data_IF_745993096336
#
_entry.id   IF_745993096336
#
_cell.length_a   1.000
_cell.length_b   1.000
_cell.length_c   1.000
_cell.angle_alpha   90.00
_cell.angle_beta   90.00
_cell.angle_gamma   90.00
#
_symmetry.space_group_name_H-M   'P 1'
#
loop_
_entity.id
_entity.type
_entity.pdbx_description
1 polymer ?
#
# COMPACT_ATOMS: atom_id res chain seq x y z
N UNK A 1 -9.09 -18.15 10.49
CA UNK A 1 -9.72 -17.13 9.61
C UNK A 1 -9.02 -15.71 10.27
N UNK A 2 -8.29 -15.85 11.69
CA UNK A 2 -6.88 -14.73 11.97
C UNK A 2 -5.90 -14.36 10.85
N UNK A 3 -5.33 -15.54 10.78
CA UNK A 3 -4.03 -15.66 10.30
C UNK A 3 -4.09 -15.18 8.92
N UNK A 4 -5.28 -15.16 8.09
CA UNK A 4 -5.69 -14.98 6.59
C UNK A 4 -5.84 -13.43 7.28
N UNK A 5 -6.64 -12.93 7.21
CA UNK A 5 -6.91 -11.51 7.57
C UNK A 5 -6.10 -10.80 7.48
N UNK A 6 -4.99 -11.03 8.70
CA UNK A 6 -3.63 -10.14 8.68
C UNK A 6 -2.82 -10.36 7.71
N UNK A 7 -2.25 -11.75 7.29
CA UNK A 7 -1.91 -12.04 6.04
C UNK A 7 -2.29 -11.14 4.90
N UNK A 8 -3.43 -10.37 4.24
CA UNK A 8 -4.30 -10.19 3.50
C UNK A 8 -4.42 -8.50 3.32
N UNK A 9 -4.71 -8.03 4.77
CA UNK A 9 -5.07 -6.52 4.61
C UNK A 9 -3.83 -5.83 5.57
N UNK A 10 -2.85 -6.98 5.93
CA UNK A 10 -1.62 -6.12 6.35
C UNK A 10 -1.75 -5.85 8.01
N UNK A 11 -0.56 -5.90 8.24
CA UNK A 11 0.23 -5.40 9.69
C UNK A 11 -1.30 -4.41 10.57
N UNK A 12 -1.19 -3.06 10.02
CA UNK A 12 -1.57 -2.13 10.36
C UNK A 12 -3.10 -2.21 10.95
N UNK A 13 -3.50 -3.13 9.85
CA UNK A 13 -5.34 -4.15 10.27
C UNK A 13 -5.45 -4.69 11.40
N UNK A 14 -4.20 -5.35 11.98
CA UNK A 14 -4.26 -5.98 12.52
C UNK A 14 -4.90 -5.77 14.40
N UNK A 15 -4.57 -3.89 14.47
CA UNK A 15 -4.87 -3.43 15.65
C UNK A 15 -6.59 -2.75 15.56
N UNK A 16 -7.23 -3.06 14.58
CA UNK A 16 -8.71 -3.16 14.25
C UNK A 16 -9.26 -4.64 14.72
N UNK A 17 -8.65 -5.59 14.67
CA UNK A 17 -9.05 -7.24 14.62
C UNK A 17 -9.48 -7.28 15.99
N UNK A 18 -10.70 -7.92 16.06
CA UNK A 18 -10.85 -8.93 17.70
C UNK A 18 -10.60 -9.68 17.52
N UNK A 19 -9.88 -10.10 18.56
CA UNK A 19 -9.07 -11.22 18.24
C UNK A 19 -8.86 -12.47 19.52
N UNK A 20 -9.42 -13.53 19.65
CA UNK A 20 -9.36 -14.93 20.79
C UNK A 20 -8.96 -15.82 20.73
N UNK A 21 -8.90 -16.46 21.79
CA UNK A 21 -8.30 -17.82 21.35
C UNK A 21 -9.33 -19.12 21.84
N UNK A 22 -9.88 -20.05 21.27
CA UNK A 22 -11.13 -20.78 21.30
C UNK A 22 -10.50 -21.98 22.60
N UNK A 23 -11.47 -22.82 22.48
CA UNK A 23 -10.83 -24.11 23.52
C UNK A 23 -10.35 -24.65 23.38
N UNK A 24 -9.70 -25.02 21.77
CA UNK A 24 -9.00 -25.78 21.41
C UNK A 24 -7.20 -25.21 21.24
N UNK A 25 -7.16 -23.72 21.67
CA UNK A 25 -6.29 -23.40 21.29
C UNK A 25 -6.10 -22.78 20.07
N UNK A 26 -6.85 -21.93 19.16
CA UNK A 26 -6.91 -21.75 17.91
C UNK A 26 -6.85 -20.49 18.04
N UNK A 27 -6.56 -19.20 17.34
CA UNK A 27 -6.29 -18.16 17.19
C UNK A 27 -7.85 -17.81 16.30
N UNK A 28 -8.40 -17.53 16.72
CA UNK A 28 -10.05 -16.76 15.84
C UNK A 28 -10.05 -15.28 16.52
N UNK A 29 -10.68 -14.44 15.32
CA UNK A 29 -11.22 -13.66 15.44
C UNK A 29 -12.69 -13.14 14.81
N UNK A 30 -13.48 -12.19 15.10
CA UNK A 30 -14.24 -11.68 15.03
C UNK A 30 -14.05 -11.36 13.12
N UNK A 31 -15.14 -10.88 12.48
CA UNK A 31 -15.13 -10.74 10.49
C UNK A 31 -14.74 -9.34 10.74
N UNK A 32 -13.47 -8.93 10.27
CA UNK A 32 -13.46 -7.47 10.39
C UNK A 32 -14.22 -6.86 8.73
N UNK A 33 -14.86 -7.63 7.86
CA UNK A 33 -14.76 -7.48 6.48
C UNK A 33 -16.05 -8.86 5.80
N UNK A 34 -16.27 -8.19 4.75
CA UNK A 34 -17.49 -9.45 4.22
C UNK A 34 -16.75 -9.76 3.22
N UNK A 35 -15.46 -8.83 2.57
CA UNK A 35 -14.50 -9.30 0.96
C UNK A 35 -14.17 -10.67 1.04
N UNK A 36 -13.43 -10.46 2.35
CA UNK A 36 -12.54 -11.97 2.38
C UNK A 36 -13.33 -13.33 2.49
N UNK A 37 -13.96 -12.94 3.33
CA UNK A 37 -14.95 -14.52 3.20
C UNK A 37 -15.93 -14.33 2.04
N UNK A 38 -16.18 -13.47 1.21
CA UNK A 38 -16.65 -14.00 -0.14
C UNK A 38 -15.97 -14.41 -1.09
N UNK A 39 -14.60 -14.22 -1.05
CA UNK A 39 -13.72 -14.56 -1.91
C UNK A 39 -13.41 -16.30 -1.59
N UNK A 40 -13.33 -16.29 -0.07
CA UNK A 40 -13.28 -17.65 0.37
C UNK A 40 -14.13 -19.01 -0.09
N UNK A 41 -15.38 -18.21 0.00
CA UNK A 41 -16.57 -18.96 -0.60
C UNK A 41 -16.22 -19.38 -1.98
N UNK A 42 -15.92 -18.56 -3.09
CA UNK A 42 -15.95 -18.20 -4.46
C UNK A 42 -14.89 -19.43 -4.50
N UNK A 43 -13.81 -19.92 -3.78
CA UNK A 43 -12.28 -20.62 -3.91
C UNK A 43 -12.61 -21.66 -3.44
N UNK A 44 -13.58 -21.47 -2.07
CA UNK A 44 -14.04 -23.18 -1.12
C UNK A 44 -15.29 -24.45 -2.46
N UNK A 45 -15.97 -23.10 -2.90
CA UNK A 45 -17.13 -23.62 -3.80
C UNK A 45 -15.84 -24.15 -5.16
N UNK A 46 -15.02 -24.27 -5.31
CA UNK A 46 -13.97 -24.10 -7.11
C UNK A 46 -15.12 -23.62 -7.74
N UNK A 47 -15.80 -22.45 -7.62
CA UNK A 47 -16.26 -21.70 -9.13
C UNK A 47 -15.55 -21.29 -9.73
N UNK A 48 -16.02 -21.31 -11.44
CA UNK A 48 -14.63 -21.39 -12.44
C UNK A 48 -15.52 -20.43 -12.68
N UNK A 49 -14.69 -18.88 -13.51
CA UNK A 49 -15.19 -18.07 -14.30
C UNK A 49 -15.25 -16.98 -13.74
N UNK A 50 -16.27 -16.21 -14.55
CA UNK A 50 -16.84 -14.68 -13.86
C UNK A 50 -18.06 -14.95 -12.85
N UNK A 51 -17.94 -14.68 -11.48
CA UNK A 51 -19.10 -14.65 -10.93
C UNK A 51 -19.19 -12.95 -10.00
N UNK A 52 -20.75 -12.45 -10.09
CA UNK A 52 -20.98 -11.58 -9.10
C UNK A 52 -21.59 -12.01 -8.23
N UNK A 53 -20.95 -11.37 -6.91
CA UNK A 53 -21.25 -11.75 -5.20
C UNK A 53 -21.48 -10.58 -4.79
N UNK A 54 -23.12 -10.89 -4.06
CA UNK A 54 -23.16 -9.93 -3.66
C UNK A 54 -23.33 -10.24 -1.97
N UNK A 55 -23.26 -9.49 -1.25
CA UNK A 55 -23.04 -9.67 0.07
C UNK A 55 -23.46 -8.32 1.17
N UNK A 56 -24.41 -8.52 2.27
CA UNK A 56 -25.07 -7.99 3.31
C UNK A 56 -24.36 -8.38 4.56
N UNK A 57 -24.24 -8.09 5.62
CA UNK A 57 -23.99 -8.32 6.93
C UNK A 57 -23.32 -7.47 7.92
N UNK A 58 -23.36 -7.81 9.13
CA UNK A 58 -22.03 -7.02 10.26
C UNK A 58 -20.94 -7.13 9.94
N UNK A 59 -19.87 -6.84 10.19
CA UNK A 59 -18.19 -6.54 10.42
C UNK A 59 -17.98 -5.45 11.76
N UNK A 60 -17.25 -5.92 12.30
CA UNK A 60 -16.56 -5.84 13.81
C UNK A 60 -15.07 -5.34 13.69
N UNK A 61 -14.81 -4.30 14.03
CA UNK A 61 -14.06 -3.61 14.00
C UNK A 61 -13.38 -2.75 15.34
N UNK A 62 -12.40 -3.18 16.09
CA UNK A 62 -11.94 -2.05 17.08
C UNK A 62 -12.39 -0.79 16.84
N UNK A 63 -12.66 0.35 17.26
CA UNK A 63 -12.35 1.78 16.84
C UNK A 63 -11.17 2.15 17.95
N UNK A 64 -10.72 3.37 17.33
CA UNK A 64 -9.39 4.46 18.11
C UNK A 64 -10.38 5.43 18.88
N UNK A 65 -11.86 5.42 18.48
CA UNK A 65 -12.29 6.94 19.05
C UNK A 65 -13.60 6.05 19.47
N UNK A 66 -13.66 6.31 20.42
CA UNK A 66 -14.94 5.78 21.39
C UNK A 66 -16.68 5.91 21.46
N UNK A 67 -16.60 7.05 19.95
CA UNK A 67 -17.92 7.31 19.80
C UNK A 67 -17.79 6.43 18.83
N UNK A 68 -16.99 5.99 18.05
CA UNK A 68 -17.41 4.96 16.51
C UNK A 68 -18.52 3.58 16.98
N UNK A 69 -19.12 3.40 16.35
CA UNK A 69 -19.89 1.53 16.32
C UNK A 69 -18.47 0.60 16.09
N UNK A 70 -18.21 0.00 17.15
CA UNK A 70 -18.24 -1.74 16.70
C UNK A 70 -18.11 -2.75 16.04
N UNK A 71 -19.54 -2.18 15.98
CA UNK A 71 -20.66 -2.72 14.56
C UNK A 71 -20.68 -2.01 13.76
N UNK A 72 -20.38 -2.53 12.07
CA UNK A 72 -20.84 -2.33 10.84
C UNK A 72 -21.43 -2.35 10.30
N UNK A 73 -22.46 -2.51 9.88
CA UNK A 73 -23.01 -2.82 9.10
C UNK A 73 -22.70 -2.51 7.33
N UNK A 74 -22.06 -3.38 6.78
CA UNK A 74 -21.46 -3.42 5.64
C UNK A 74 -22.30 -4.23 4.67
N UNK A 75 -22.46 -3.71 3.31
CA UNK A 75 -22.85 -3.76 2.29
C UNK A 75 -21.85 -3.80 1.18
N UNK A 76 -21.55 -5.18 0.25
CA UNK A 76 -20.67 -4.93 -1.09
C UNK A 76 -20.94 -5.77 -2.25
N UNK A 77 -20.10 -5.86 -2.83
CA UNK A 77 -20.36 -6.88 -3.99
C UNK A 77 -19.49 -6.43 -5.12
N UNK A 78 -19.00 -8.12 -5.67
CA UNK A 78 -17.51 -8.72 -5.95
C UNK A 78 -17.57 -8.95 -7.36
N UNK A 79 -16.59 -8.68 -8.14
CA UNK A 79 -16.49 -9.51 -9.48
C UNK A 79 -15.07 -10.33 -9.05
N UNK A 80 -15.44 -11.89 -9.19
CA UNK A 80 -14.49 -12.59 -8.78
C UNK A 80 -14.27 -13.31 -10.08
N UNK A 81 -13.48 -13.77 -10.63
CA UNK A 81 -12.61 -14.60 -11.80
C UNK A 81 -12.56 -14.08 -12.64
N UNK A 82 -13.57 -13.05 -13.63
CA UNK A 82 -13.17 -12.27 -14.80
C UNK A 82 -11.81 -12.17 -14.81
N UNK A 83 -11.62 -12.11 -16.36
CA UNK A 83 -9.96 -11.70 -17.21
C UNK A 83 -10.59 -9.99 -17.98
N UNK A 84 -11.31 -9.44 -17.48
CA UNK A 84 -11.79 -8.25 -18.09
C UNK A 84 -11.96 -6.91 -17.05
N UNK A 85 -10.75 -6.99 -16.51
CA UNK A 85 -11.06 -5.41 -15.45
C UNK A 85 -11.84 -4.45 -16.17
N UNK A 86 -11.54 -3.91 -17.23
CA UNK A 86 -11.59 -2.32 -17.10
C UNK A 86 -13.67 -1.95 -17.51
N UNK A 87 -14.12 -3.46 -18.41
CA UNK A 87 -15.66 -3.51 -17.85
C UNK A 87 -15.71 -3.58 -16.42
N UNK A 88 -15.46 -4.60 -15.85
CA UNK A 88 -15.45 -4.96 -14.54
C UNK A 88 -15.78 -3.43 -13.53
N UNK A 89 -14.92 -2.83 -13.73
CA UNK A 89 -14.33 -1.60 -13.13
C UNK A 89 -15.89 -0.74 -13.30
N UNK A 90 -16.01 -0.75 -14.24
CA UNK A 90 -16.95 0.37 -14.98
C UNK A 90 -18.37 -0.59 -14.52
N UNK A 91 -19.03 -1.65 -14.16
CA UNK A 91 -19.92 -2.27 -13.73
C UNK A 91 -19.80 -2.27 -12.67
N UNK A 92 -18.90 -2.36 -11.47
CA UNK A 92 -18.59 -2.13 -9.83
C UNK A 92 -19.24 -0.59 -10.02
N UNK A 93 -18.40 0.54 -10.30
CA UNK A 93 -18.78 1.69 -10.45
C UNK A 93 -20.29 2.00 -10.68
N UNK A 94 -20.90 1.70 -11.72
CA UNK A 94 -22.41 1.95 -11.79
C UNK A 94 -23.57 1.43 -10.85
N UNK A 95 -23.00 0.39 -10.60
CA UNK A 95 -23.74 -0.85 -9.72
C UNK A 95 -23.65 0.16 -8.31
N UNK A 96 -22.63 0.87 -7.97
CA UNK A 96 -22.55 1.60 -6.55
C UNK A 96 -23.16 2.75 -6.68
N UNK A 97 -23.42 3.21 -8.02
CA UNK A 97 -23.87 4.72 -7.95
C UNK A 97 -25.13 4.74 -8.43
N UNK A 98 -25.89 3.70 -9.00
CA UNK A 98 -27.13 3.41 -8.66
C UNK A 98 -27.64 2.62 -7.84
N UNK A 99 -26.99 2.10 -6.63
CA UNK A 99 -27.77 1.48 -5.24
C UNK A 99 -27.72 3.05 -4.54
N UNK A 100 -26.95 3.82 -4.85
CA UNK A 100 -26.94 4.87 -4.08
C UNK A 100 -28.02 6.07 -4.37
N UNK A 101 -28.54 5.92 -5.63
CA UNK A 101 -29.80 6.92 -6.41
C UNK A 101 -30.64 5.99 -5.70
N UNK A 102 -30.82 4.82 -6.12
CA UNK A 102 -32.12 3.81 -5.03
C UNK A 102 -32.17 4.06 -3.84
N UNK A 103 -31.67 4.44 -2.84
CA UNK A 103 -31.48 4.54 -1.73
C UNK A 103 -32.01 6.39 -1.73
N UNK A 104 -32.07 7.26 -2.52
CA UNK A 104 -32.14 8.26 -2.81
C UNK A 104 -31.28 9.67 -2.10
N UNK A 105 -29.91 8.94 -2.19
CA UNK A 105 -28.69 9.53 -2.12
C UNK A 105 -28.54 10.61 -3.37
N UNK A 106 -28.80 11.75 -3.36
CA UNK A 106 -28.63 12.84 -4.75
C UNK A 106 -27.14 13.20 -4.58
N UNK A 107 -26.01 13.60 -3.34
CA UNK A 107 -25.12 13.91 -3.69
C UNK A 107 -23.72 13.42 -3.45
N UNK A 108 -22.92 13.52 -3.99
CA UNK A 108 -21.87 12.89 -3.36
C UNK A 108 -20.77 13.12 -4.55
N UNK A 109 -19.27 12.88 -4.35
CA UNK A 109 -18.24 12.86 -5.10
C UNK A 109 -17.76 11.42 -5.47
N UNK A 110 -17.62 10.85 -6.15
CA UNK A 110 -16.75 9.96 -6.65
C UNK A 110 -15.62 10.72 -7.00
N UNK A 111 -14.13 9.53 -6.28
CA UNK A 111 -12.77 9.78 -6.21
C UNK A 111 -12.24 8.75 -6.75
N UNK A 112 -11.59 8.87 -8.06
CA UNK A 112 -10.87 7.66 -8.35
C UNK A 112 -9.25 7.94 -8.35
N UNK A 113 -8.47 6.92 -7.69
CA UNK A 113 -7.25 7.25 -8.04
C UNK A 113 -6.82 5.97 -8.70
N UNK A 114 -5.75 6.42 -9.22
CA UNK A 114 -4.67 5.01 -9.54
C UNK A 114 -3.07 4.85 -9.33
N UNK A 115 -3.18 4.10 -8.81
CA UNK A 115 -1.59 3.62 -8.03
C UNK A 115 -0.61 2.97 -9.14
N UNK A 116 -0.93 2.31 -10.06
CA UNK A 116 0.22 2.26 -11.10
C UNK A 116 0.61 3.83 -12.04
N UNK A 117 -0.17 4.82 -11.53
CA UNK A 117 0.64 6.17 -12.19
C UNK A 117 1.61 6.76 -11.17
N UNK A 118 1.33 6.34 -10.02
CA UNK A 118 2.15 6.43 -8.63
C UNK A 118 3.83 5.99 -8.85
N UNK A 119 3.41 4.42 -9.54
CA UNK A 119 4.46 3.57 -9.42
C UNK A 119 5.55 3.93 -10.58
N UNK A 120 4.77 4.34 -11.70
CA UNK A 120 5.57 5.15 -12.63
C UNK A 120 6.02 6.20 -12.30
N UNK A 121 5.65 7.18 -11.49
CA UNK A 121 6.08 8.42 -11.01
C UNK A 121 7.69 7.81 -10.24
N UNK A 122 7.69 6.82 -9.46
CA UNK A 122 8.33 6.62 -8.66
C UNK A 122 9.57 6.02 -9.38
N UNK A 123 9.40 5.05 -10.58
CA UNK A 123 10.40 4.75 -11.26
C UNK A 123 11.15 6.18 -11.96
N UNK A 124 10.88 6.63 -12.56
CA UNK A 124 11.47 7.72 -13.05
C UNK A 124 12.13 8.38 -12.11
N UNK A 125 12.24 8.49 -10.97
CA UNK A 125 12.54 9.16 -10.07
C UNK A 125 14.13 9.34 -10.06
N UNK A 126 15.38 9.87 -10.03
CA UNK A 126 16.39 9.26 -9.70
C UNK A 126 16.70 9.19 -8.30
N UNK A 127 16.22 8.42 -7.68
CA UNK A 127 16.44 7.86 -5.99
C UNK A 127 17.07 6.20 -6.36
N UNK A 128 17.88 5.78 -4.88
CA UNK A 128 18.13 4.75 -5.47
C UNK A 128 17.29 3.59 -5.25
N UNK A 129 17.12 2.27 -5.91
CA UNK A 129 16.08 1.68 -6.18
C UNK A 129 15.44 1.07 -4.38
N UNK A 130 16.84 0.74 -3.38
CA UNK A 130 15.98 0.99 -2.26
C UNK A 130 15.17 1.37 -1.59
N UNK A 131 14.72 2.67 -1.85
CA UNK A 131 14.17 3.85 -1.84
C UNK A 131 12.89 3.76 -2.82
N UNK A 132 12.84 3.82 -3.85
CA UNK A 132 11.76 3.71 -4.80
C UNK A 132 10.85 2.00 -3.89
N UNK A 133 11.48 0.96 -3.51
CA UNK A 133 10.61 -0.04 -3.32
C UNK A 133 10.48 0.11 -1.95
N UNK A 134 11.21 0.83 -1.15
CA UNK A 134 10.69 1.64 0.41
C UNK A 134 9.05 2.13 0.30
N UNK A 135 9.48 3.42 -0.25
CA UNK A 135 8.36 4.47 -1.24
C UNK A 135 7.04 3.53 -1.46
N UNK A 136 7.16 2.57 -2.00
CA UNK A 136 5.98 1.90 -2.86
C UNK A 136 5.21 1.23 -1.88
N UNK A 137 6.19 0.58 -0.94
CA UNK A 137 5.32 -0.37 0.31
C UNK A 137 4.52 0.30 1.13
N UNK A 138 5.36 1.44 1.38
CA UNK A 138 4.61 2.54 2.57
C UNK A 138 3.97 3.53 2.42
N UNK A 139 3.47 3.97 0.92
CA UNK A 139 2.84 5.09 0.08
C UNK A 139 1.51 4.99 1.20
N UNK A 140 0.17 3.77 1.14
CA UNK A 140 -0.49 3.46 1.87
C UNK A 140 -0.30 4.39 3.61
N UNK A 141 0.68 4.46 4.15
CA UNK A 141 0.55 4.43 5.91
C UNK A 141 1.09 6.01 6.02
N UNK A 142 0.03 6.69 5.92
CA UNK A 142 0.50 8.29 5.62
C UNK A 142 1.38 8.76 7.16
N UNK A 143 1.00 8.70 8.37
CA UNK A 143 2.24 9.32 8.98
C UNK A 143 3.68 8.41 8.57
N UNK A 144 3.87 7.62 8.74
CA UNK A 144 5.40 6.63 8.14
C UNK A 144 5.53 6.90 7.14
N UNK A 145 5.11 7.23 5.94
CA UNK A 145 5.35 8.02 4.27
C UNK A 145 6.11 9.33 5.01
N UNK A 146 5.18 9.73 5.16
CA UNK A 146 5.78 11.39 5.77
C UNK A 146 6.70 11.44 6.41
N UNK A 147 7.40 10.60 7.35
CA UNK A 147 8.50 10.52 7.99
C UNK A 147 9.70 9.90 6.74
N UNK A 148 9.35 8.41 6.10
CA UNK A 148 10.43 8.31 5.33
C UNK A 148 10.50 9.55 3.70
N UNK A 149 9.43 10.31 3.48
CA UNK A 149 9.76 11.55 2.57
C UNK A 149 10.66 12.41 3.77
N UNK A 150 10.56 12.77 4.51
CA UNK A 150 11.38 13.62 5.88
C UNK A 150 12.84 12.99 5.87
N UNK A 151 13.17 11.64 5.99
CA UNK A 151 14.48 10.87 6.13
C UNK A 151 15.14 11.30 4.16
N UNK A 152 14.27 10.73 3.38
CA UNK A 152 14.87 11.12 2.19
C UNK A 152 15.35 12.85 1.80
N UNK A 153 14.65 13.69 2.66
CA UNK A 153 14.97 15.04 2.68
C UNK A 153 16.72 15.35 3.19
N UNK A 154 16.77 14.45 4.72
CA UNK A 154 17.84 14.88 5.32
C UNK A 154 19.25 14.20 5.26
N UNK A 155 19.28 13.19 3.95
CA UNK A 155 19.92 11.83 4.08
C UNK A 155 19.97 11.35 5.50
N UNK A 156 19.39 11.35 6.11
CA UNK A 156 19.45 10.63 7.50
C UNK A 156 20.18 9.06 7.69
N UNK A 157 19.80 8.34 6.80
CA UNK A 157 20.37 6.89 6.86
C UNK A 157 21.58 6.65 5.54
N UNK A 158 22.51 8.08 5.55
CA UNK A 158 23.94 8.29 4.35
C UNK A 158 24.79 8.84 5.82
N UNK A 159 24.91 9.55 6.95
CA UNK A 159 25.68 9.73 8.03
C UNK A 159 27.15 9.00 7.90
N UNK A 160 28.22 9.66 7.26
CA UNK A 160 29.60 8.94 7.15
C UNK A 160 29.49 8.32 8.52
N UNK A 161 29.31 9.14 9.66
CA UNK A 161 30.20 8.30 10.75
C UNK A 161 29.52 7.16 11.02
N UNK A 162 28.11 6.91 10.89
CA UNK A 162 27.08 5.61 10.86
C UNK A 162 27.47 4.61 10.08
N UNK A 163 27.98 5.16 8.94
CA UNK A 163 28.71 4.12 7.56
C UNK A 163 29.61 3.50 8.08
N UNK A 164 30.85 4.53 8.96
CA UNK A 164 31.35 4.02 9.31
C UNK A 164 31.91 2.86 10.51
N UNK A 165 31.00 3.43 11.34
CA UNK A 165 30.74 2.56 12.13
C UNK A 165 29.79 1.33 11.94
N UNK A 166 29.16 1.18 11.23
CA UNK A 166 28.71 -0.03 10.37
C UNK A 166 29.78 -0.79 9.49
N UNK A 167 30.70 -0.43 8.59
CA UNK A 167 31.53 -0.95 8.27
C UNK A 167 32.58 -1.68 9.22
N UNK A 168 32.79 -1.30 10.41
CA UNK A 168 33.45 -1.95 11.07
C UNK A 168 32.48 -3.43 11.81
N UNK A 169 31.68 -3.25 12.17
CA UNK A 169 30.51 -4.23 12.45
C UNK A 169 30.80 -4.85 11.49
N UNK A 170 30.19 -4.57 10.17
CA UNK A 170 30.26 -5.48 8.78
C UNK A 170 31.64 -6.37 8.44
N UNK A 171 32.48 -5.90 9.05
CA UNK A 171 34.11 -6.62 8.54
C UNK A 171 34.15 -7.87 9.72
N UNK A 172 33.40 -7.56 11.37
CA UNK A 172 33.38 -8.45 12.00
C UNK A 172 32.18 -9.35 12.04
N UNK A 173 31.92 -9.24 11.00
CA UNK A 173 29.91 -10.20 10.68
C UNK A 173 30.72 -11.38 9.62
N UNK A 174 31.04 -10.57 8.50
CA UNK A 174 32.45 -11.28 7.88
C UNK A 174 33.24 -12.64 8.25
N UNK A 175 33.80 -12.42 9.45
CA UNK A 175 34.20 -13.41 10.32
C UNK A 175 33.73 -14.52 11.10
N UNK A 176 32.30 -14.34 10.94
CA UNK A 176 31.27 -15.47 11.52
C UNK A 176 30.68 -16.44 10.39
N UNK A 177 30.12 -17.60 10.89
CA UNK A 177 29.58 -18.36 10.06
C UNK A 177 28.69 -17.71 9.16
N UNK A 178 28.27 -18.18 7.85
CA UNK A 178 27.15 -17.78 7.17
C UNK A 178 25.87 -18.16 7.77
N UNK A 179 26.24 -19.27 7.98
CA UNK A 179 24.48 -19.77 8.37
C UNK A 179 23.84 -19.15 9.51
N UNK A 180 24.80 -18.46 10.43
CA UNK A 180 24.32 -17.96 11.91
C UNK A 180 23.34 -17.07 11.52
N UNK A 181 22.18 -17.24 12.32
CA UNK A 181 20.74 -15.93 12.23
C UNK A 181 21.08 -15.02 13.23
N UNK A 182 21.09 -13.74 12.88
CA UNK A 182 20.46 -12.72 13.21
C UNK A 182 19.84 -12.03 13.61
N UNK A 183 18.69 -11.81 14.73
CA UNK A 183 17.17 -11.33 14.25
C UNK A 183 16.35 -12.20 13.10
N UNK A 184 16.13 -13.14 12.87
CA UNK A 184 15.84 -13.93 11.76
C UNK A 184 16.53 -13.79 10.29
N UNK A 185 17.59 -12.95 10.26
CA UNK A 185 18.25 -12.82 8.85
C UNK A 185 19.08 -13.66 9.04
N UNK A 186 20.09 -13.96 8.04
CA UNK A 186 21.38 -14.71 7.60
C UNK A 186 22.32 -13.44 7.44
N UNK A 187 23.19 -13.45 7.26
CA UNK A 187 24.36 -12.41 7.50
C UNK A 187 24.57 -12.37 6.06
N UNK A 188 24.50 -13.15 5.15
CA UNK A 188 24.48 -12.41 3.61
C UNK A 188 23.48 -11.51 3.40
N UNK A 189 22.12 -11.60 3.95
CA UNK A 189 20.84 -10.90 3.84
C UNK A 189 21.35 -9.24 4.33
N UNK A 190 21.95 -9.64 5.71
CA UNK A 190 21.99 -8.53 6.59
C UNK A 190 23.30 -7.18 5.30
N UNK A 191 24.87 -8.36 5.35
CA UNK A 191 25.81 -7.36 4.17
C UNK A 191 25.43 -7.30 3.25
N UNK A 192 24.48 -7.67 2.05
CA UNK A 192 23.39 -7.60 1.25
C UNK A 192 23.03 -5.82 1.15
N UNK A 193 22.42 -6.15 2.52
CA UNK A 193 21.11 -4.53 2.86
C UNK A 193 22.60 -3.30 3.07
N UNK A 194 23.56 -3.80 3.79
CA UNK A 194 24.62 -3.09 4.21
C UNK A 194 25.35 -2.15 2.60
N UNK A 195 25.83 -3.27 2.03
CA UNK A 195 26.18 -2.71 0.42
C UNK A 195 25.61 -1.85 -0.05
N UNK A 196 24.29 -2.26 -0.23
CA UNK A 196 23.06 -1.15 -0.74
C UNK A 196 22.68 0.04 -0.22
N UNK A 197 23.21 -0.26 1.16
CA UNK A 197 22.96 1.48 2.16
C UNK A 197 24.39 2.36 1.22
N UNK A 198 25.79 1.90 1.97
CA UNK A 198 26.69 2.35 1.55
C UNK A 198 26.92 2.87 -0.22
N UNK A 199 26.68 2.17 -0.73
CA UNK A 199 25.95 2.63 -2.49
C UNK A 199 25.29 3.56 -3.46
N UNK A 200 24.81 4.11 -1.99
CA UNK A 200 23.46 4.81 -1.85
C UNK A 200 24.36 6.29 -2.50
N UNK A 201 23.81 6.66 -3.53
CA UNK A 201 24.49 7.92 -4.67
C UNK A 201 23.66 9.51 -4.46
N UNK A 202 22.80 9.15 -3.28
CA UNK A 202 21.80 10.36 -2.99
C UNK A 202 22.53 11.27 -2.07
N UNK A 203 22.21 12.38 -2.71
CA UNK A 203 23.16 13.79 -1.78
C UNK A 203 21.28 14.38 -1.22
N UNK A 204 21.45 15.03 -0.74
CA UNK A 204 20.47 16.63 0.49
C UNK A 204 19.75 16.77 -0.36
N UNK A 205 20.31 17.15 -1.51
CA UNK A 205 19.65 18.30 -2.32
C UNK A 205 18.88 17.49 -3.13
N UNK A 206 18.92 16.34 -3.90
CA UNK A 206 18.66 15.65 -4.86
C UNK A 206 17.00 14.75 -4.08
N UNK A 207 17.56 14.44 -2.43
CA UNK A 207 16.23 14.45 -1.90
C UNK A 207 15.48 14.94 -1.32
N UNK A 208 15.59 16.46 -1.41
CA UNK A 208 14.69 17.51 -0.85
C UNK A 208 13.94 17.33 -2.17
N UNK A 209 14.49 17.57 -3.71
CA UNK A 209 13.89 17.60 -4.32
C UNK A 209 12.68 16.55 -4.83
N UNK A 210 12.57 15.19 -4.39
CA UNK A 210 12.28 14.02 -5.44
C UNK A 210 11.19 14.24 -4.29
N UNK A 211 11.12 14.86 -2.78
CA UNK A 211 10.69 14.61 -2.18
C UNK A 211 9.54 15.75 -1.95
N UNK A 212 9.54 17.03 -2.63
CA UNK A 212 8.87 18.02 -3.21
C UNK A 212 7.50 17.69 -4.35
N UNK A 213 8.46 17.20 -5.65
CA UNK A 213 7.82 16.23 -6.53
C UNK A 213 7.06 15.40 -5.39
N UNK A 214 7.00 14.32 -5.42
CA UNK A 214 6.16 13.01 -4.15
C UNK A 214 5.22 13.74 -4.04
N UNK A 215 5.24 15.16 -3.00
CA UNK A 215 4.47 16.27 -2.40
C UNK A 215 3.26 16.74 -3.11
N UNK A 216 4.34 16.84 -4.32
CA UNK A 216 3.23 17.70 -5.04
C UNK A 216 2.12 17.28 -6.14
N UNK A 217 2.80 16.13 -6.25
CA UNK A 217 2.01 14.86 -7.44
C UNK A 217 0.91 14.21 -6.14
N UNK A 218 1.06 14.14 -4.83
CA UNK A 218 0.16 13.62 -4.01
C UNK A 218 -1.22 14.87 -3.83
N UNK A 219 -0.91 16.02 -4.43
CA UNK A 219 -1.87 17.04 -4.38
C UNK A 219 -2.67 16.95 -5.46
N UNK A 220 -2.31 16.40 -6.70
CA UNK A 220 -2.98 16.79 -7.66
C UNK A 220 -4.59 16.07 -7.32
N UNK A 221 -5.42 17.13 -7.32
CA UNK A 221 -7.22 16.57 -7.49
C UNK A 221 -7.54 17.45 -8.67
N UNK A 222 -8.19 16.49 -9.16
CA UNK A 222 -8.93 17.54 -10.76
C UNK A 222 -10.02 16.56 -11.28
N UNK A 223 -11.17 17.14 -11.38
CA UNK A 223 -12.17 16.60 -12.75
C UNK A 223 -11.27 15.72 -13.53
N UNK A 224 -12.02 14.30 -13.53
CA UNK A 224 -11.64 12.95 -14.95
C UNK A 224 -11.48 13.74 -15.96
N UNK A 225 -12.02 14.21 -16.61
CA UNK A 225 -11.57 15.09 -17.72
C UNK A 225 -10.55 15.98 -18.29
N UNK A 226 -9.88 16.47 -17.34
CA UNK A 226 -8.32 17.24 -16.70
C UNK A 226 -7.48 16.43 -16.37
N UNK A 227 -7.49 15.14 -16.29
CA UNK A 227 -6.50 14.29 -15.12
C UNK A 227 -5.00 13.99 -16.20
N UNK A 228 -5.66 13.63 -17.37
CA UNK A 228 -4.54 13.69 -18.13
C UNK A 228 -3.69 14.76 -18.44
N UNK A 229 -4.28 15.67 -18.81
CA UNK A 229 -3.53 16.88 -19.02
C UNK A 229 -3.02 17.96 -17.80
N UNK A 230 -3.58 17.56 -16.88
CA UNK A 230 -3.04 17.83 -15.27
C UNK A 230 -1.94 17.12 -15.09
N UNK A 231 -1.75 16.11 -15.02
CA UNK A 231 -0.74 15.09 -14.86
C UNK A 231 0.53 15.12 -15.83
N UNK A 232 0.39 15.42 -16.88
CA UNK A 232 1.23 15.96 -18.34
C UNK A 232 1.83 16.88 -18.16
N UNK A 233 0.89 18.04 -17.28
CA UNK A 233 1.52 19.47 -17.34
C UNK A 233 2.68 19.56 -15.89
N UNK A 234 2.40 18.58 -15.38
CA UNK A 234 3.05 18.49 -13.45
C UNK A 234 4.09 17.37 -13.83
N UNK A 235 4.23 16.43 -15.03
CA UNK A 235 5.21 15.69 -15.85
C UNK A 235 6.09 16.78 -16.20
N UNK A 236 5.92 17.81 -17.04
CA UNK A 236 6.19 18.09 -18.03
C UNK A 236 7.50 18.94 -17.11
N UNK A 237 6.59 19.90 -16.19
CA UNK A 237 6.95 20.64 -15.25
C UNK A 237 8.35 20.41 -14.03
N UNK A 238 7.89 18.99 -13.80
CA UNK A 238 9.27 18.41 -13.43
C UNK A 238 10.49 17.38 -14.25
N UNK A 239 10.19 17.36 -15.45
CA UNK A 239 10.92 17.22 -16.40
C UNK A 239 11.09 16.07 -16.13
N UNK A 240 9.91 14.92 -15.81
CA UNK A 240 9.51 13.62 -15.90
C UNK A 240 9.31 13.12 -17.36
N UNK A 241 10.39 12.04 -18.08
CA UNK A 241 9.59 11.69 -19.19
C UNK A 241 8.58 10.59 -18.74
N UNK A 242 7.39 11.00 -18.80
CA UNK A 242 6.06 10.14 -18.49
C UNK A 242 5.24 11.07 -19.00
N UNK A 243 3.84 10.44 -20.10
CA UNK A 243 2.46 10.89 -20.60
C UNK A 243 1.50 9.73 -20.47
N UNK A 244 0.59 10.32 -20.31
CA UNK A 244 -0.63 9.53 -19.69
C UNK A 244 -1.66 10.18 -20.62
N UNK A 245 -2.46 9.06 -21.82
CA UNK A 245 -3.25 9.17 -22.07
C UNK A 245 -4.61 9.06 -21.82
N UNK A 246 -5.88 9.36 -22.08
CA UNK A 246 -7.07 9.53 -21.74
C UNK A 246 -7.91 8.55 -22.24
N UNK A 247 -7.45 7.69 -22.40
CA UNK A 247 -7.43 6.31 -23.06
C UNK A 247 -8.45 5.86 -22.33
#
# INVERSE_FOLDING_TARGET
MYKRQVQRSGENFRKFIFSFIDQNGSELCLRPDLTIASCLRYLENNLKGKEKIFYSGQAYRKSQNKKDSIIRNQIGFEILGSKDEKNDDKEIIATSLKSLQNLKYSSGTLTIGNVEIFKLLISKLEIPARWKLRLLRHFWRDEYFNDLLKRLETNADIDPTVVAVDKKKYLDLLKQDPTTMIAGRSIGEILKRFDTKIKDPRTASKGKKVSKIIRSFLKIKCPINNAAKELNKFFKKNKINLLVDQK
#
